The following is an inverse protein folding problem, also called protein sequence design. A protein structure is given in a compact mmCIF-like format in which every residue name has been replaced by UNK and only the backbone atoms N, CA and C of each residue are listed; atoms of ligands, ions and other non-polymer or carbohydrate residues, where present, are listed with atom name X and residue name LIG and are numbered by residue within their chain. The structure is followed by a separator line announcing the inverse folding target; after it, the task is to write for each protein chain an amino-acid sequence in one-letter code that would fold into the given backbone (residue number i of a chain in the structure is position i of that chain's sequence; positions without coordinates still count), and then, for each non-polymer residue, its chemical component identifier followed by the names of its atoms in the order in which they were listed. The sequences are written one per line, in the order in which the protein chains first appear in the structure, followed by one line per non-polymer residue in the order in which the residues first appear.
data_IF_337453093521
#
_entry.id   IF_337453093521
#
_cell.length_a   1.000
_cell.length_b   1.000
_cell.length_c   1.000
_cell.angle_alpha   90.00
_cell.angle_beta   90.00
_cell.angle_gamma   90.00
#
_symmetry.space_group_name_H-M   'P 1'
#
loop_
_entity.id
_entity.type
_entity.pdbx_description
1 polymer ?
#
# COMPACT_ATOMS: atom_id res chain seq x y z
N UNK A 1 -5.91 5.24 -21.24
CA UNK A 1 -6.10 4.20 -19.83
C UNK A 1 -5.42 4.58 -18.63
N UNK A 2 -6.15 5.04 -17.87
CA UNK A 2 -6.07 5.53 -16.56
C UNK A 2 -5.29 4.23 -15.83
N UNK A 3 -4.60 4.33 -15.31
CA UNK A 3 -4.11 2.93 -13.96
C UNK A 3 -3.53 3.69 -12.83
N UNK A 4 -4.09 3.39 -11.81
CA UNK A 4 -4.08 3.84 -10.02
C UNK A 4 -2.51 2.85 -9.62
N UNK A 5 -1.86 2.95 -9.43
CA UNK A 5 -0.94 2.21 -8.65
C UNK A 5 -1.57 3.11 -6.67
N UNK A 6 -1.95 2.42 -5.96
CA UNK A 6 -1.92 2.23 -4.81
C UNK A 6 -0.88 1.27 -4.33
N UNK A 7 0.41 2.20 -3.29
CA UNK A 7 1.66 1.60 -3.15
C UNK A 7 2.18 1.91 -1.55
N UNK A 8 2.36 0.85 -0.80
CA UNK A 8 2.84 1.32 0.74
C UNK A 8 4.16 1.97 0.84
N UNK A 9 4.84 2.05 -0.68
CA UNK A 9 6.37 2.77 -0.70
C UNK A 9 6.38 3.72 -1.10
N UNK A 10 7.29 4.61 0.34
CA UNK A 10 7.26 6.39 -0.34
C UNK A 10 7.87 6.09 -1.72
N UNK A 11 7.84 6.89 -2.47
CA UNK A 11 8.40 7.44 -3.97
C UNK A 11 9.52 7.93 -3.52
N UNK A 12 9.86 8.54 -2.24
CA UNK A 12 10.97 9.26 -2.19
C UNK A 12 12.61 8.22 -2.11
N UNK A 13 11.80 7.56 -1.79
CA UNK A 13 12.92 5.78 -1.31
C UNK A 13 13.35 5.10 -2.73
N UNK A 14 12.85 5.36 -3.65
CA UNK A 14 13.32 4.95 -4.90
C UNK A 14 14.44 5.45 -5.30
N UNK A 15 15.39 4.17 -5.74
CA UNK A 15 16.04 4.97 -7.11
C UNK A 15 15.55 5.21 -8.50
N UNK A 16 16.34 6.25 -9.10
CA UNK A 16 16.28 6.29 -10.63
C UNK A 16 15.60 5.07 -11.35
N UNK A 17 15.48 3.94 -11.19
CA UNK A 17 15.34 2.33 -11.77
C UNK A 17 13.91 2.35 -11.35
N UNK A 18 13.53 3.42 -10.23
CA UNK A 18 12.48 2.52 -9.59
C UNK A 18 12.34 1.69 -8.74
N UNK A 19 13.58 1.09 -8.12
CA UNK A 19 13.43 -0.09 -7.09
C UNK A 19 13.66 0.87 -6.04
N UNK A 20 13.09 -0.06 -4.91
CA UNK A 20 12.75 0.30 -3.59
C UNK A 20 13.73 0.01 -2.45
N UNK A 21 14.80 1.15 -2.14
CA UNK A 21 15.66 0.89 -1.16
C UNK A 21 15.99 0.56 0.40
N UNK A 22 14.90 1.11 0.34
CA UNK A 22 14.67 0.58 2.28
C UNK A 22 14.28 -0.49 2.28
N UNK A 23 15.31 -1.07 3.02
CA UNK A 23 15.43 -2.56 3.55
C UNK A 23 14.64 -3.17 5.17
N UNK A 24 14.73 -1.74 5.83
CA UNK A 24 14.37 -1.52 6.95
C UNK A 24 12.90 -1.65 7.36
N UNK A 25 12.14 -0.84 6.28
CA UNK A 25 10.62 -1.00 6.27
C UNK A 25 10.02 -2.40 6.34
N UNK A 26 8.84 -2.72 6.89
CA UNK A 26 8.30 -3.90 6.40
C UNK A 26 7.83 -4.11 5.04
N UNK A 27 8.01 -5.16 4.93
CA UNK A 27 7.70 -5.00 3.29
C UNK A 27 6.55 -6.15 2.73
N UNK A 28 6.14 -7.24 3.43
CA UNK A 28 5.29 -8.11 3.82
C UNK A 28 5.06 -8.92 5.12
N UNK A 29 3.94 -9.64 5.21
CA UNK A 29 3.11 -10.18 5.86
C UNK A 29 4.17 -11.33 7.24
N UNK A 30 5.59 -11.27 6.43
CA UNK A 30 6.30 -12.38 6.98
C UNK A 30 6.73 -11.59 7.99
N UNK A 31 7.06 -10.32 8.32
CA UNK A 31 7.83 -9.01 8.61
C UNK A 31 6.81 -9.03 10.09
N UNK A 32 5.46 -9.49 10.38
CA UNK A 32 4.87 -9.39 11.40
C UNK A 32 5.37 -9.79 12.66
N UNK A 33 5.54 -9.38 13.60
CA UNK A 33 5.86 -9.59 15.07
C UNK A 33 7.46 -9.94 15.27
N UNK A 34 8.32 -9.54 13.86
CA UNK A 34 9.83 -8.42 14.37
C UNK A 34 9.96 -7.36 13.29
N UNK A 35 9.12 -6.25 12.67
CA UNK A 35 9.27 -5.58 12.34
C UNK A 35 8.14 -4.55 12.51
N UNK A 36 6.94 -4.81 12.35
CA UNK A 36 5.73 -4.66 12.92
C UNK A 36 4.84 -5.54 13.51
N UNK A 37 3.96 -4.86 14.23
CA UNK A 37 3.06 -4.98 15.00
C UNK A 37 1.55 -5.85 14.07
N UNK A 38 0.79 -7.09 14.68
CA UNK A 38 -0.11 -7.11 13.88
C UNK A 38 -1.23 -6.05 14.07
N UNK A 39 -1.36 -5.61 15.15
CA UNK A 39 -2.50 -4.47 14.97
C UNK A 39 -1.98 -3.14 14.05
N UNK A 40 -0.40 -2.75 13.76
CA UNK A 40 -0.44 -1.91 12.81
C UNK A 40 -0.55 -2.16 11.06
N UNK A 41 -0.09 -3.47 11.13
CA UNK A 41 -0.20 -4.37 9.78
C UNK A 41 -1.67 -3.99 9.50
N UNK A 42 -2.71 -4.41 10.28
CA UNK A 42 -4.18 -4.74 9.88
C UNK A 42 -4.84 -3.43 9.86
N UNK A 43 -4.16 -2.34 10.74
CA UNK A 43 -4.41 -1.03 11.00
C UNK A 43 -3.81 -0.14 9.29
N UNK A 44 -2.76 -0.63 8.64
CA UNK A 44 -2.15 -0.01 7.30
C UNK A 44 -2.91 -0.91 6.21
N UNK A 45 -3.38 -2.10 5.83
CA UNK A 45 -4.11 -2.92 5.45
C UNK A 45 -5.62 -2.43 4.93
N UNK A 46 -6.19 -1.72 5.78
CA UNK A 46 -7.50 -1.36 6.50
C UNK A 46 -7.68 0.12 5.34
N UNK A 47 -6.32 0.53 5.44
CA UNK A 47 -6.60 2.41 5.04
C UNK A 47 -6.26 1.88 3.47
N UNK A 48 -5.14 0.88 3.09
CA UNK A 48 -5.13 0.07 1.46
C UNK A 48 -7.03 0.40 0.96
N UNK A 49 -7.64 -0.31 1.36
CA UNK A 49 -8.96 -0.51 1.38
C UNK A 49 -9.57 0.72 0.96
N UNK A 50 -9.52 0.99 2.42
CA UNK A 50 -10.43 2.27 2.43
C UNK A 50 -9.71 3.94 1.04
N UNK A 51 -8.59 3.55 0.73
CA UNK A 51 -8.53 4.68 -0.26
C UNK A 51 -9.14 4.14 -1.35
N UNK A 52 -8.80 2.69 -1.99
CA UNK A 52 -8.94 2.08 -2.96
C UNK A 52 -10.74 2.75 -2.84
N UNK A 53 -11.32 2.26 -1.58
CA UNK A 53 -12.65 2.67 -1.81
C UNK A 53 -13.39 4.30 -2.35
N UNK A 54 -12.42 4.85 -1.66
CA UNK A 54 -12.41 6.31 -2.09
C UNK A 54 -12.35 6.73 -3.31
N UNK A 55 -11.29 6.38 -4.21
CA UNK A 55 -11.52 6.60 -5.68
C UNK A 55 -12.59 5.68 -6.19
N UNK A 56 -12.85 4.40 -5.45
CA UNK A 56 -13.98 3.81 -6.54
C UNK A 56 -15.56 5.15 -6.44
N UNK A 57 -15.18 5.45 -4.96
CA UNK A 57 -16.56 6.09 -4.68
C UNK A 57 -16.80 7.45 -5.86
N UNK A 58 -15.28 8.13 -5.77
CA UNK A 58 -15.33 9.11 -6.81
C UNK A 58 -15.24 9.31 -8.13
N UNK A 59 -15.19 8.09 -8.46
CA UNK A 59 -15.42 7.77 -10.63
C UNK A 59 -16.74 6.95 -10.81
N UNK A 60 -17.60 6.45 -9.32
CA UNK A 60 -18.33 5.77 -9.27
C UNK A 60 -18.80 4.65 -10.23
N UNK A 61 -17.56 4.13 -9.36
CA UNK A 61 -17.51 2.84 -9.56
C UNK A 61 -18.06 1.63 -8.79
N UNK A 62 -18.98 1.00 -8.52
CA UNK A 62 -19.70 -0.13 -7.76
C UNK A 62 -19.43 -1.64 -7.54
N UNK A 63 -18.25 -2.12 -8.27
CA UNK A 63 -18.03 -3.45 -8.53
C UNK A 63 -16.38 -3.48 -9.03
N UNK A 64 -15.74 -4.36 -8.72
CA UNK A 64 -14.48 -4.70 -9.15
C UNK A 64 -14.22 -6.13 -9.39
N UNK A 65 -14.25 -7.03 -10.12
CA UNK A 65 -13.98 -8.07 -10.60
C UNK A 65 -12.84 -8.69 -10.75
#
# INVERSE_FOLDING_TARGET
MYSWRVTKYDPLKRDVEGNYLDHEEWTDFSDVGTKVSIEEYLKKEQNYINAIRSFMDEIGLDRVY
#
